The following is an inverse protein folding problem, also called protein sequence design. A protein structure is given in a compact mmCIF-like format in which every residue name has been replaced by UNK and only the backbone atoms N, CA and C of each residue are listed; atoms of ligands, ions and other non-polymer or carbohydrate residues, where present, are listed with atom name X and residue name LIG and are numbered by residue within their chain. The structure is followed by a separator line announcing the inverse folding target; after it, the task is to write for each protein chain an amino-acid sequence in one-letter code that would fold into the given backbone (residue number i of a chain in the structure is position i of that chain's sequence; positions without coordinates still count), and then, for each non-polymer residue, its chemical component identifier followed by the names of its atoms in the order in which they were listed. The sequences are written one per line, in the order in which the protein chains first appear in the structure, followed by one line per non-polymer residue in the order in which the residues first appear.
data_IF_023347554486
#
_entry.id   IF_023347554486
#
_cell.length_a   1.000
_cell.length_b   1.000
_cell.length_c   1.000
_cell.angle_alpha   90.00
_cell.angle_beta   90.00
_cell.angle_gamma   90.00
#
_symmetry.space_group_name_H-M   'P 1'
#
loop_
_entity.id
_entity.type
_entity.pdbx_description
1 polymer ?
#
# COMPACT_ATOMS: atom_id res chain seq x y z
N UNK A 1 -14.88 15.65 -10.83
CA UNK A 1 -13.77 16.39 -9.99
C UNK A 1 -12.32 16.16 -9.85
N UNK A 2 -11.53 17.12 -10.14
CA UNK A 2 -10.35 17.15 -10.42
C UNK A 2 -9.44 16.48 -9.15
N UNK A 3 -8.97 15.46 -8.34
CA UNK A 3 -8.22 15.23 -7.12
C UNK A 3 -7.16 16.50 -7.22
N UNK A 4 -6.97 16.93 -6.19
CA UNK A 4 -6.23 17.80 -5.57
C UNK A 4 -4.88 17.59 -6.17
N UNK A 5 -4.63 18.25 -6.63
CA UNK A 5 -3.03 17.67 -7.11
C UNK A 5 -1.84 17.08 -6.28
N UNK A 6 -2.07 17.61 -5.07
CA UNK A 6 -1.04 17.41 -4.06
C UNK A 6 -1.61 15.87 -3.29
N UNK A 7 -2.65 15.22 -3.99
CA UNK A 7 -3.62 13.97 -3.34
C UNK A 7 -2.77 12.92 -4.15
N UNK A 8 -1.89 11.98 -3.83
CA UNK A 8 -1.18 11.20 -4.81
C UNK A 8 -1.64 9.93 -4.15
N UNK A 9 -2.08 8.65 -5.16
CA UNK A 9 -2.42 7.13 -4.83
C UNK A 9 -1.64 6.47 -5.45
N UNK A 10 -0.59 5.70 -4.67
CA UNK A 10 0.23 4.76 -4.83
C UNK A 10 -0.16 3.98 -5.90
N UNK A 11 0.77 3.27 -7.47
CA UNK A 11 0.18 2.06 -7.98
C UNK A 11 0.32 1.14 -7.77
N UNK A 12 1.46 1.33 -6.41
CA UNK A 12 1.58 -0.32 -5.99
C UNK A 12 0.65 -1.17 -4.71
N UNK A 13 0.51 -0.19 -3.77
CA UNK A 13 -0.32 -0.37 -3.05
C UNK A 13 -1.84 0.12 -2.32
N UNK A 14 -2.35 0.94 -3.38
CA UNK A 14 -3.19 1.85 -3.29
C UNK A 14 -3.54 2.98 -2.14
N UNK A 15 -2.70 3.27 -1.12
CA UNK A 15 -2.18 4.06 -0.45
C UNK A 15 -2.21 5.42 -0.47
N UNK A 16 -3.05 6.10 -0.18
CA UNK A 16 -2.93 7.81 -0.37
C UNK A 16 -1.98 8.39 0.00
N UNK A 17 -1.34 9.45 -0.57
CA UNK A 17 -0.25 10.29 -0.64
C UNK A 17 0.05 11.78 -0.22
N UNK A 18 -0.17 12.50 0.60
CA UNK A 18 0.39 13.95 0.23
C UNK A 18 1.42 14.30 -0.26
N UNK A 19 1.47 15.38 -0.81
CA UNK A 19 3.02 15.93 -1.21
C UNK A 19 2.91 17.04 -0.27
N UNK A 20 4.19 17.55 0.08
CA UNK A 20 4.79 18.70 0.63
C UNK A 20 4.35 20.05 0.01
N UNK A 21 3.92 20.79 1.40
CA UNK A 21 3.34 22.27 0.67
C UNK A 21 4.14 23.28 0.07
N UNK A 22 4.27 23.20 -1.06
CA UNK A 22 5.50 24.41 -1.81
C UNK A 22 6.31 23.41 -2.56
N UNK A 23 6.61 22.00 -2.41
CA UNK A 23 7.38 21.24 -2.99
C UNK A 23 7.41 21.10 -4.63
N UNK A 24 9.14 21.96 -4.69
CA UNK A 24 9.71 22.13 -5.80
C UNK A 24 10.70 20.14 -6.43
N UNK A 25 9.73 19.44 -5.37
CA UNK A 25 10.20 18.20 -6.20
C UNK A 25 9.70 17.60 -7.28
N UNK A 26 10.37 17.09 -8.38
CA UNK A 26 9.85 16.39 -9.64
C UNK A 26 9.43 15.57 -9.41
N UNK A 27 8.26 14.76 -10.18
CA UNK A 27 7.11 13.81 -10.24
C UNK A 27 8.37 12.18 -10.01
N UNK A 28 9.06 12.36 -10.45
CA UNK A 28 10.22 11.28 -10.09
C UNK A 28 10.48 11.11 -8.61
N UNK A 29 10.83 12.40 -8.01
CA UNK A 29 11.36 11.93 -6.70
C UNK A 29 9.94 11.93 -5.95
N UNK A 30 9.03 12.31 -6.49
CA UNK A 30 8.13 12.20 -5.29
C UNK A 30 7.52 10.47 -5.54
N UNK A 31 7.08 10.24 -6.83
CA UNK A 31 7.48 8.55 -7.35
C UNK A 31 8.25 7.61 -6.28
N UNK A 32 9.50 8.05 -6.03
CA UNK A 32 10.28 7.05 -5.63
C UNK A 32 9.95 7.80 -3.63
N UNK A 33 9.63 8.63 -3.55
CA UNK A 33 8.81 8.80 -1.75
C UNK A 33 8.30 7.91 -1.54
N UNK A 34 7.33 8.16 -2.35
CA UNK A 34 6.16 7.02 -2.49
C UNK A 34 6.37 5.17 -2.52
N UNK A 35 7.39 5.35 -3.27
CA UNK A 35 7.81 4.05 -3.37
C UNK A 35 8.71 3.20 -2.08
N UNK A 36 9.05 4.03 -1.32
CA UNK A 36 10.20 4.01 -0.35
C UNK A 36 8.90 3.84 0.95
N UNK A 37 8.20 4.50 1.24
CA UNK A 37 6.90 4.33 1.68
C UNK A 37 6.12 2.93 1.99
N UNK A 38 5.65 2.59 0.78
CA UNK A 38 5.38 1.25 0.30
C UNK A 38 5.96 0.08 0.71
N UNK A 39 7.43 0.05 0.25
CA UNK A 39 7.97 -0.70 0.44
C UNK A 39 8.24 -0.55 2.14
N UNK A 40 8.41 0.42 3.09
CA UNK A 40 8.42 0.03 4.25
C UNK A 40 7.03 -0.44 4.92
N UNK A 41 5.99 -0.13 4.32
CA UNK A 41 4.68 -0.76 4.83
C UNK A 41 4.60 -1.99 4.31
N UNK A 42 5.49 -2.59 2.97
CA UNK A 42 4.95 -4.58 3.02
C UNK A 42 6.52 -4.79 4.23
N UNK A 43 7.05 -4.18 4.69
CA UNK A 43 8.25 -5.01 5.80
C UNK A 43 9.30 -4.64 4.85
N UNK A 44 9.94 -4.19 4.07
CA UNK A 44 11.10 -4.01 3.53
C UNK A 44 11.94 -3.24 4.19
N UNK A 45 13.25 -2.88 3.98
CA UNK A 45 14.00 -1.86 4.50
C UNK A 45 13.82 -0.64 3.71
N UNK A 46 13.95 -0.45 2.80
CA UNK A 46 13.46 0.49 1.80
C UNK A 46 12.84 0.00 0.79
N UNK A 47 13.23 1.12 -0.54
CA UNK A 47 12.18 0.32 -1.45
C UNK A 47 12.40 -0.63 -2.52
N UNK A 48 11.27 -0.91 -2.94
CA UNK A 48 11.18 -2.62 -3.42
C UNK A 48 12.15 -2.45 -4.94
N UNK A 49 13.35 -3.34 -5.28
CA UNK A 49 13.92 -3.88 -5.96
C UNK A 49 13.07 -2.96 -7.55
N UNK A 50 13.26 -2.34 -8.31
CA UNK A 50 12.10 -2.67 -10.11
C UNK A 50 12.29 -3.48 -10.38
N UNK A 51 13.33 -4.86 -10.51
CA UNK A 51 13.13 -6.08 -11.57
C UNK A 51 11.94 -6.78 -10.43
N UNK A 52 11.59 -6.85 -9.21
CA UNK A 52 11.20 -7.86 -8.06
C UNK A 52 9.74 -7.22 -8.20
N UNK A 53 9.28 -5.52 -8.72
CA UNK A 53 7.67 -5.14 -8.66
C UNK A 53 7.68 -5.68 -9.61
N UNK A 54 8.56 -5.76 -10.99
CA UNK A 54 7.92 -6.36 -12.29
C UNK A 54 7.50 -7.83 -12.18
N UNK A 55 8.86 -9.08 -11.41
CA UNK A 55 8.11 -10.14 -11.12
C UNK A 55 6.70 -10.35 -10.35
N UNK A 56 6.69 -9.10 -9.33
CA UNK A 56 5.09 -9.42 -8.58
C UNK A 56 4.05 -8.83 -9.29
N UNK A 57 4.16 -7.83 -10.39
CA UNK A 57 3.50 -7.74 -11.61
C UNK A 57 2.86 -8.85 -12.33
N UNK A 58 3.60 -9.68 -12.59
CA UNK A 58 3.12 -10.61 -13.09
C UNK A 58 2.20 -11.41 -12.18
N UNK A 59 2.57 -11.54 -10.83
CA UNK A 59 1.56 -12.16 -10.26
C UNK A 59 1.30 -13.28 -10.48
N UNK A 60 -0.29 -13.80 -10.20
CA UNK A 60 -0.50 -15.38 -10.61
C UNK A 60 -0.51 -15.91 -11.39
N UNK A 61 -0.19 -14.80 -12.81
CA UNK A 61 -0.08 -15.70 -14.26
C UNK A 61 1.17 -16.82 -14.12
N UNK A 62 1.97 -15.93 -13.25
CA UNK A 62 3.39 -16.83 -12.81
C UNK A 62 3.18 -18.25 -12.60
N UNK A 63 2.17 -18.73 -12.26
CA UNK A 63 1.84 -20.04 -11.59
C UNK A 63 1.39 -20.70 -12.51
N UNK A 64 0.49 -20.31 -14.05
CA UNK A 64 -0.35 -20.68 -15.03
C UNK A 64 1.19 -21.44 -15.94
N UNK A 65 2.21 -20.15 -16.26
CA UNK A 65 3.32 -20.22 -17.33
C UNK A 65 4.25 -21.49 -16.44
N UNK A 66 5.01 -21.56 -14.90
CA UNK A 66 5.18 -22.88 -14.82
C UNK A 66 4.15 -23.77 -14.80
N UNK A 67 2.75 -24.10 -14.75
CA UNK A 67 2.69 -25.16 -15.13
C UNK A 67 2.58 -25.73 -16.22
N UNK A 68 2.53 -24.47 -16.79
CA UNK A 68 2.62 -25.06 -18.57
C UNK A 68 3.93 -25.55 -19.37
N UNK A 69 5.13 -24.65 -18.34
CA UNK A 69 6.68 -25.27 -18.55
C UNK A 69 7.05 -26.44 -18.28
N UNK A 70 6.42 -26.86 -16.67
CA UNK A 70 6.35 -28.07 -16.00
C UNK A 70 5.64 -29.10 -17.08
N UNK A 71 4.50 -28.97 -17.21
CA UNK A 71 4.26 -30.08 -18.35
C UNK A 71 5.20 -30.38 -19.53
N UNK A 72 5.05 -29.06 -20.22
CA UNK A 72 5.89 -29.35 -21.39
C UNK A 72 7.60 -30.16 -21.30
N UNK A 73 8.01 -29.78 -20.28
CA UNK A 73 9.11 -30.57 -19.34
C UNK A 73 8.94 -31.94 -19.15
N UNK A 74 8.15 -32.23 -18.40
CA UNK A 74 8.21 -33.21 -18.02
C UNK A 74 7.29 -34.56 -19.28
N UNK A 75 6.54 -34.21 -20.44
CA UNK A 75 6.49 -34.48 -21.47
C UNK A 75 8.06 -35.21 -22.51
N UNK A 76 8.95 -34.10 -22.78
CA UNK A 76 9.93 -34.32 -23.31
C UNK A 76 10.78 -35.10 -22.43
N UNK A 77 10.98 -34.60 -21.28
CA UNK A 77 12.89 -35.53 -20.84
C UNK A 77 12.16 -36.48 -19.80
N UNK A 78 10.74 -36.74 -19.23
CA UNK A 78 10.30 -37.97 -18.31
C UNK A 78 10.45 -39.30 -19.41
N UNK A 79 11.79 -39.76 -18.93
CA UNK A 79 12.12 -41.42 -19.66
C UNK A 79 11.14 -42.35 -19.33
N UNK A 80 9.76 -42.20 -18.25
CA UNK A 80 9.02 -43.09 -17.82
C UNK A 80 7.92 -43.58 -19.13
N UNK A 81 7.41 -44.80 -19.58
CA UNK A 81 6.65 -45.20 -20.43
C UNK A 81 5.23 -44.83 -20.48
N UNK A 82 4.94 -43.91 -19.29
CA UNK A 82 4.11 -43.30 -18.94
C UNK A 82 3.15 -43.18 -19.76
N UNK A 83 1.74 -42.31 -19.80
CA UNK A 83 0.40 -41.74 -21.03
C UNK A 83 1.35 -40.26 -20.75
N UNK A 84 0.93 -39.83 -22.00
CA UNK A 84 1.28 -38.04 -22.33
C UNK A 84 0.58 -37.50 -20.91
N UNK A 85 -1.08 -37.80 -20.97
CA UNK A 85 -1.75 -37.50 -19.65
C UNK A 85 -0.86 -37.47 -18.16
N UNK A 86 -0.43 -38.29 -17.78
CA UNK A 86 -0.16 -38.44 -16.69
C UNK A 86 1.75 -37.36 -16.64
N UNK A 87 2.33 -37.59 -17.74
CA UNK A 87 3.44 -36.47 -17.64
C UNK A 87 2.90 -35.19 -17.48
N UNK A 88 2.12 -34.63 -18.22
CA UNK A 88 1.11 -33.09 -18.18
C UNK A 88 0.72 -33.28 -16.43
N UNK A 89 -0.30 -34.26 -16.40
CA UNK A 89 -0.72 -34.19 -15.16
C UNK A 89 0.74 -33.93 -13.59
N UNK A 90 1.55 -34.93 -13.59
CA UNK A 90 2.97 -34.70 -12.78
C UNK A 90 3.59 -32.71 -13.15
N UNK A 91 3.43 -32.06 -14.29
CA UNK A 91 3.83 -31.06 -14.46
C UNK A 91 2.96 -30.21 -14.06
N UNK A 92 1.76 -30.47 -14.02
CA UNK A 92 0.32 -29.48 -13.36
C UNK A 92 1.03 -29.45 -11.85
N UNK A 93 0.94 -30.57 -11.30
CA UNK A 93 1.51 -30.71 -9.85
C UNK A 93 2.68 -30.47 -9.27
N UNK A 94 3.72 -30.25 -10.02
CA UNK A 94 5.05 -30.23 -9.39
C UNK A 94 5.61 -29.02 -10.07
N UNK A 95 4.83 -28.34 -11.05
CA UNK A 95 5.37 -27.17 -11.61
C UNK A 95 5.03 -26.29 -10.35
N UNK A 96 3.97 -26.02 -9.64
CA UNK A 96 3.32 -24.74 -8.82
C UNK A 96 4.52 -25.39 -7.81
N UNK A 97 4.74 -26.05 -7.35
CA UNK A 97 5.31 -26.97 -5.71
C UNK A 97 7.47 -26.20 -6.20
N UNK A 98 7.85 -26.27 -7.87
CA UNK A 98 9.24 -25.59 -7.88
C UNK A 98 8.93 -24.15 -7.94
N UNK A 99 7.92 -23.84 -8.50
CA UNK A 99 7.65 -22.08 -8.29
C UNK A 99 7.26 -21.55 -7.25
N UNK A 100 7.13 -22.06 -5.67
CA UNK A 100 6.95 -21.80 -4.45
C UNK A 100 8.18 -21.77 -4.33
N UNK A 101 9.60 -22.66 -4.55
CA UNK A 101 10.61 -22.53 -4.47
C UNK A 101 10.96 -21.34 -4.52
N UNK A 102 11.24 -21.39 -6.05
CA UNK A 102 11.62 -20.04 -7.15
C UNK A 102 11.41 -18.77 -6.43
N UNK A 103 9.98 -18.91 -6.11
CA UNK A 103 9.24 -17.58 -5.47
C UNK A 103 9.96 -17.45 -4.02
N UNK A 104 10.18 -18.21 -3.22
CA UNK A 104 11.05 -17.86 -2.19
C UNK A 104 12.37 -17.58 -1.83
N UNK A 105 12.70 -18.01 -3.32
CA UNK A 105 14.60 -17.69 -3.54
C UNK A 105 14.61 -16.58 -3.90
N UNK A 106 13.77 -16.05 -4.89
CA UNK A 106 13.48 -14.63 -5.66
C UNK A 106 12.95 -13.49 -4.76
N UNK A 107 12.30 -14.10 -3.75
CA UNK A 107 11.98 -13.13 -2.19
C UNK A 107 12.91 -12.97 -1.54
N UNK A 108 13.91 -13.91 -1.24
CA UNK A 108 14.82 -14.00 -0.35
C UNK A 108 15.86 -12.95 -1.07
N UNK A 109 16.43 -13.20 -1.83
CA UNK A 109 17.59 -12.20 -3.02
C UNK A 109 17.15 -10.79 -2.64
N UNK A 110 15.65 -10.27 -3.43
CA UNK A 110 15.25 -9.25 -3.01
C UNK A 110 15.29 -8.62 -1.58
N UNK A 111 15.01 -9.27 -0.85
CA UNK A 111 14.65 -8.84 0.95
C UNK A 111 16.55 -8.76 1.20
N UNK A 112 17.01 -9.60 0.60
CA UNK A 112 18.76 -9.49 1.26
C UNK A 112 19.69 -8.32 0.62
N UNK A 113 18.82 -8.36 -0.88
CA UNK A 113 19.46 -6.83 -1.80
C UNK A 113 19.08 -5.97 -0.96
N UNK A 114 18.00 -5.36 -0.95
CA UNK A 114 17.42 -3.96 0.35
C UNK A 114 17.98 -4.21 1.51
N UNK A 115 18.15 -5.37 2.12
CA UNK A 115 18.60 -4.98 3.65
C UNK A 115 20.11 -4.46 3.47
N UNK A 116 21.01 -4.84 2.61
CA UNK A 116 22.36 -4.75 2.43
C UNK A 116 22.56 -3.40 1.67
N UNK A 117 21.62 -2.65 0.61
CA UNK A 117 21.83 -1.68 0.19
C UNK A 117 20.45 -0.24 0.76
N UNK A 118 19.63 -1.18 2.07
CA UNK A 118 18.74 -0.61 2.82
C UNK A 118 19.69 0.58 3.78
N UNK A 119 19.95 2.13 4.14
CA UNK A 119 20.47 2.61 4.86
C UNK A 119 19.35 2.08 6.42
N UNK A 120 19.46 2.87 7.07
CA UNK A 120 18.73 3.21 8.18
C UNK A 120 17.17 3.66 7.74
N UNK A 121 16.03 2.49 8.81
CA UNK A 121 15.08 2.72 8.02
C UNK A 121 14.14 4.17 9.09
N UNK A 122 14.77 4.71 9.22
CA UNK A 122 14.43 5.70 10.02
C UNK A 122 14.61 7.34 9.44
N UNK A 123 16.52 7.12 8.93
CA UNK A 123 16.40 7.82 7.76
C UNK A 123 16.13 7.94 6.32
N UNK A 124 15.75 6.55 6.20
CA UNK A 124 15.16 6.82 4.72
C UNK A 124 13.80 7.32 4.66
N UNK A 125 12.56 6.94 5.42
CA UNK A 125 11.63 7.55 6.12
C UNK A 125 11.61 8.93 6.15
N UNK A 126 12.28 9.36 7.15
CA UNK A 126 12.73 10.96 7.34
C UNK A 126 12.78 12.09 6.03
N UNK A 127 13.59 10.98 5.12
CA UNK A 127 13.85 12.08 3.42
C UNK A 127 12.64 11.70 2.60
N UNK A 128 12.14 10.80 2.82
CA UNK A 128 10.77 10.52 2.15
C UNK A 128 9.89 11.28 2.60
N UNK A 129 9.40 11.72 4.05
CA UNK A 129 8.80 12.34 4.86
C UNK A 129 8.92 14.30 4.62
N UNK A 130 9.78 14.10 4.31
CA UNK A 130 10.13 15.39 3.25
C UNK A 130 9.83 15.92 1.73
N UNK A 131 9.33 14.49 1.28
CA UNK A 131 8.86 15.43 -0.07
C UNK A 131 7.34 14.57 0.11
N UNK A 132 6.97 13.42 0.76
CA UNK A 132 5.43 13.01 0.66
C UNK A 132 5.55 11.94 2.05
N UNK A 133 4.06 12.13 2.30
CA UNK A 133 4.10 11.63 3.87
C UNK A 133 2.50 10.58 3.30
N UNK A 134 2.08 9.25 3.93
CA UNK A 134 1.06 8.34 3.91
C UNK A 134 -0.16 9.42 4.75
N UNK A 135 -1.34 9.33 3.23
CA UNK A 135 -2.25 10.83 3.75
C UNK A 135 -3.19 10.23 5.38
N UNK A 136 -3.63 10.57 6.39
CA UNK A 136 -4.23 10.31 7.06
C UNK A 136 -5.65 10.10 7.15
N UNK A 137 -6.16 10.87 6.17
CA UNK A 137 -7.68 10.81 5.44
C UNK A 137 -7.74 9.95 4.20
N UNK A 138 -8.74 9.57 3.70
CA UNK A 138 -9.85 9.12 2.28
C UNK A 138 -9.05 10.26 1.60
N UNK A 139 -9.35 10.15 0.09
CA UNK A 139 -9.97 10.80 -0.98
C UNK A 139 -11.10 11.58 -0.99
N UNK A 140 -12.19 10.29 -0.48
CA UNK A 140 -13.57 11.28 -0.36
C UNK A 140 -13.63 12.46 0.30
N UNK A 141 -13.27 11.93 1.37
CA UNK A 141 -13.39 13.58 2.34
C UNK A 141 -12.83 14.55 1.81
N UNK A 142 -11.51 14.64 1.39
CA UNK A 142 -10.82 15.73 0.66
C UNK A 142 -11.78 16.46 -0.59
N UNK A 143 -12.53 15.64 -1.26
CA UNK A 143 -13.00 15.71 -2.34
C UNK A 143 -14.58 16.76 -1.77
N UNK A 144 -14.78 16.11 -0.84
CA UNK A 144 -16.40 16.59 -0.62
C UNK A 144 -15.91 17.71 0.38
N UNK A 145 -15.14 18.26 0.73
CA UNK A 145 -14.22 19.47 1.32
C UNK A 145 -14.44 20.61 0.19
N UNK A 146 -14.12 20.45 -0.62
CA UNK A 146 -12.98 20.89 -1.79
C UNK A 146 -14.06 21.41 -2.61
N UNK A 147 -15.06 20.25 -2.94
CA UNK A 147 -16.38 20.22 -3.21
C UNK A 147 -17.19 21.24 -3.00
N UNK A 148 -17.40 21.40 -1.35
CA UNK A 148 -18.27 23.07 -1.08
C UNK A 148 -17.74 24.07 -1.25
N UNK A 149 -16.27 23.78 -0.67
CA UNK A 149 -15.23 25.09 -0.80
C UNK A 149 -14.17 25.00 -1.58
N UNK A 150 -13.80 25.17 -2.48
CA UNK A 150 -12.71 24.93 -3.30
C UNK A 150 -11.53 26.06 -2.92
N UNK A 151 -11.97 26.84 -2.39
CA UNK A 151 -11.15 28.10 -2.07
C UNK A 151 -10.36 27.67 -1.19
N UNK A 152 -10.63 26.62 -0.15
CA UNK A 152 -9.88 26.06 0.97
C UNK A 152 -8.81 25.07 0.99
N UNK A 153 -8.36 25.18 -0.62
CA UNK A 153 -7.23 23.82 -0.99
C UNK A 153 -6.12 24.20 -0.17
N UNK A 154 -5.76 25.57 -0.20
CA UNK A 154 -4.33 25.68 0.61
C UNK A 154 -4.25 25.68 1.80
N UNK A 155 -5.46 25.70 2.29
CA UNK A 155 -5.41 25.71 4.24
C UNK A 155 -5.75 24.12 4.58
N UNK A 156 -6.63 23.19 3.62
CA UNK A 156 -6.96 21.83 3.43
C UNK A 156 -5.50 20.85 3.17
N UNK A 157 -4.78 21.45 2.25
CA UNK A 157 -3.09 21.02 1.77
C UNK A 157 -2.77 21.06 3.14
N UNK A 158 -2.03 22.24 3.82
CA UNK A 158 -1.65 22.44 4.99
C UNK A 158 -1.94 21.20 5.89
N UNK A 159 -3.47 21.74 6.46
CA UNK A 159 -3.70 20.63 7.01
C UNK A 159 -3.44 19.18 6.96
N UNK A 160 -3.53 18.59 6.00
CA UNK A 160 -3.43 17.41 5.60
C UNK A 160 -1.74 17.10 5.77
N UNK A 161 -0.87 17.60 5.65
CA UNK A 161 0.74 17.76 5.43
C UNK A 161 0.66 17.55 7.10
N UNK A 162 0.15 18.17 7.92
CA UNK A 162 0.28 18.16 9.18
C UNK A 162 0.03 16.80 10.02
N UNK A 163 -1.42 16.70 9.67
CA UNK A 163 -2.00 15.56 10.40
C UNK A 163 -1.52 14.09 9.85
N UNK A 164 -0.15 14.43 8.72
CA UNK A 164 0.34 12.91 8.06
C UNK A 164 1.28 12.72 9.03
N UNK A 165 1.66 13.82 9.74
CA UNK A 165 3.55 14.24 10.34
C UNK A 165 3.45 13.05 11.74
N UNK A 166 3.56 11.97 11.50
CA UNK A 166 3.74 10.85 12.34
C UNK A 166 4.36 11.36 13.96
N UNK A 167 4.30 11.78 15.11
CA UNK A 167 4.58 12.51 16.13
C UNK A 167 5.03 13.59 16.41
N UNK A 168 4.18 14.37 15.07
CA UNK A 168 4.93 15.36 15.31
C UNK A 168 3.46 16.66 15.74
N UNK A 169 4.34 17.55 17.10
CA UNK A 169 3.09 18.42 17.45
C UNK A 169 2.31 19.11 16.38
N UNK A 170 0.89 19.23 16.62
CA UNK A 170 -0.30 19.51 16.11
C UNK A 170 -1.19 18.76 15.53
N UNK A 171 -0.45 17.43 14.85
CA UNK A 171 -0.93 16.17 13.96
C UNK A 171 -2.18 16.39 14.67
N UNK A 172 -2.70 16.12 15.83
CA UNK A 172 -4.17 16.10 16.60
C UNK A 172 -4.96 17.12 16.54
N UNK A 173 -4.44 18.42 16.09
CA UNK A 173 -5.06 19.60 16.06
C UNK A 173 -5.70 19.73 15.03
N UNK A 174 -4.37 19.60 13.80
CA UNK A 174 -4.48 19.41 12.43
C UNK A 174 -5.87 18.30 11.90
N UNK A 175 -5.83 17.07 12.26
CA UNK A 175 -7.01 16.15 12.36
C UNK A 175 -8.68 16.53 12.73
N UNK A 176 -8.27 16.67 13.89
CA UNK A 176 -10.03 17.59 14.55
C UNK A 176 -10.10 19.05 13.40
N UNK A 177 -9.27 19.49 13.09
CA UNK A 177 -9.91 20.63 11.66
C UNK A 177 -10.37 20.61 10.70
N UNK A 178 -9.59 19.19 10.23
CA UNK A 178 -10.06 18.71 8.74
C UNK A 178 -11.29 17.70 9.13
N UNK A 179 -11.27 17.49 10.28
CA UNK A 179 -12.69 16.38 10.81
C UNK A 179 -13.73 17.95 10.84
N UNK A 180 -13.82 18.48 11.35
CA UNK A 180 -14.67 19.78 11.45
C UNK A 180 -14.87 20.60 10.09
N UNK A 181 -14.11 20.75 8.99
CA UNK A 181 -14.46 20.82 7.72
C UNK A 181 -15.04 19.78 7.00
N UNK A 182 -14.82 18.75 7.29
CA UNK A 182 -15.67 17.54 6.58
C UNK A 182 -17.16 17.67 6.98
N UNK A 183 -17.07 17.53 8.36
CA UNK A 183 -18.56 17.63 9.02
C UNK A 183 -19.66 18.35 8.77
N UNK A 184 -18.69 19.63 8.20
CA UNK A 184 -19.52 20.96 7.74
C UNK A 184 -20.11 20.86 6.27
N UNK A 185 -19.21 20.13 5.61
CA UNK A 185 -19.14 19.68 3.94
C UNK A 185 -20.40 18.67 3.34
N UNK A 186 -20.18 18.21 4.99
CA UNK A 186 -21.55 16.39 4.70
C UNK A 186 -21.78 15.91 6.05
N UNK A 187 -22.78 16.50 6.40
CA UNK A 187 -23.51 16.60 8.04
C UNK A 187 -23.90 15.12 8.10
N UNK A 188 -24.23 14.29 6.96
CA UNK A 188 -24.97 13.50 6.57
C UNK A 188 -23.80 12.29 6.94
N UNK A 189 -23.00 12.11 5.78
CA UNK A 189 -22.03 11.04 6.43
C UNK A 189 -21.31 11.73 7.70
N UNK A 190 -21.00 12.51 8.23
CA UNK A 190 -20.44 12.43 9.60
C UNK A 190 -21.73 12.12 10.47
N UNK A 191 -22.45 11.97 10.29
CA UNK A 191 -23.75 11.75 11.76
C UNK A 191 -23.76 10.08 11.11
N UNK A 192 -23.40 9.10 10.03
CA UNK A 192 -23.48 8.01 9.85
C UNK A 192 -22.12 7.58 10.60
N UNK A 193 -20.96 8.15 10.63
CA UNK A 193 -19.79 7.42 10.80
C UNK A 193 -20.01 7.79 12.01
N UNK A 194 -20.37 8.81 13.03
CA UNK A 194 -20.11 8.81 14.60
C UNK A 194 -21.50 7.35 15.02
N UNK A 195 -22.34 7.37 14.39
CA UNK A 195 -23.38 6.23 14.49
C UNK A 195 -22.47 4.82 14.59
N UNK A 196 -21.60 4.79 13.71
CA UNK A 196 -20.99 3.20 13.29
C UNK A 196 -19.87 3.59 14.24
N UNK A 197 -19.16 4.61 14.98
CA UNK A 197 -18.31 5.10 15.84
C UNK A 197 -18.80 4.18 17.57
N UNK A 198 -19.91 4.76 17.50
CA UNK A 198 -20.72 4.53 18.79
C UNK A 198 -20.51 2.94 18.67
N UNK A 199 -21.48 2.54 17.82
CA UNK A 199 -21.78 1.13 17.69
C UNK A 199 -20.53 0.23 17.87
N UNK A 200 -19.68 0.54 17.07
CA UNK A 200 -18.30 -0.64 17.53
C UNK A 200 -17.62 -0.25 18.20
N UNK A 201 -17.93 1.26 19.54
CA UNK A 201 -17.46 1.02 20.45
C UNK A 201 -18.61 0.11 21.76
N UNK A 202 -19.41 -0.32 21.63
CA UNK A 202 -20.48 -0.36 22.39
C UNK A 202 -20.42 -2.30 22.08
N UNK A 203 -20.06 -2.62 20.53
CA UNK A 203 -19.48 -4.16 20.31
C UNK A 203 -17.90 -4.30 21.09
N UNK A 204 -17.27 -3.50 21.06
CA UNK A 204 -15.94 -3.65 21.97
C UNK A 204 -15.91 -4.04 23.27
N UNK A 205 -16.93 -2.90 23.82
CA UNK A 205 -17.24 -2.86 25.26
C UNK A 205 -18.35 -4.35 25.79
N UNK A 206 -18.78 -4.60 25.10
CA UNK A 206 -19.33 -6.09 25.30
C UNK A 206 -18.65 -7.49 24.95
N UNK A 207 -17.34 -7.52 24.26
CA UNK A 207 -16.70 -8.42 24.34
C UNK A 207 -15.94 -8.38 25.41
N UNK A 208 -15.26 -6.97 25.68
CA UNK A 208 -14.51 -7.08 26.91
C UNK A 208 -15.14 -7.51 27.98
N UNK A 209 -16.44 -7.25 28.30
CA UNK A 209 -17.01 -7.86 29.26
C UNK A 209 -17.31 -9.64 29.18
N UNK A 210 -17.32 -10.26 28.14
CA UNK A 210 -17.63 -11.08 27.61
C UNK A 210 -16.54 -12.35 28.20
N UNK A 211 -15.34 -11.84 27.54
CA UNK A 211 -14.01 -12.04 28.18
C UNK A 211 -13.30 -12.11 29.51
N UNK A 212 -14.01 -11.71 30.11
CA UNK A 212 -13.93 -11.83 31.36
C UNK A 212 -14.71 -12.40 32.46
N UNK A 213 -15.68 -13.63 31.93
CA UNK A 213 -16.85 -14.42 32.45
C UNK A 213 -15.94 -15.91 32.06
#
# INVERSE_FOLDING_TARGET
MSAAAWLRESRLSKNLFVIAPGSTASEAEVAEAMNRHDGLSGGWAGPKPGWFQTVERVGRWWYLIAAALGSVFFIIFAPNGDSIWMKAFFGISAGPIILLLIQLLVYGIAWTQVKLTGGDKKAVLSEANKVARPAAFGRDRVGTILAMDPSAEPELHRLCWAASGVGEQGRGAAMDQIHEMWRRADPEAAAELDEMIRDTQEKLARFRNDGKA
#
